data_IF_910050463925
#
_entry.id   IF_910050463925
#
_cell.length_a   1.000
_cell.length_b   1.000
_cell.length_c   1.000
_cell.angle_alpha   90.00
_cell.angle_beta   90.00
_cell.angle_gamma   90.00
#
_symmetry.space_group_name_H-M   'P 1'
#
loop_
_entity.id
_entity.type
_entity.pdbx_description
1 polymer ?
#
# COMPACT_ATOMS: atom_id res chain seq x y z
N UNK A 1 -25.24 -33.26 6.36
CA UNK A 1 -25.25 -32.13 6.73
C UNK A 1 -24.80 -31.66 5.16
N UNK A 2 -25.95 -30.90 4.93
CA UNK A 2 -25.87 -30.45 3.45
C UNK A 2 -24.71 -29.26 3.20
N UNK A 3 -23.72 -29.13 2.45
CA UNK A 3 -22.79 -28.42 1.81
C UNK A 3 -23.35 -27.09 2.15
N UNK A 4 -24.53 -26.35 1.91
CA UNK A 4 -25.12 -25.37 2.08
C UNK A 4 -25.27 -24.99 3.82
N UNK A 5 -25.38 -25.91 4.47
CA UNK A 5 -25.43 -25.18 5.79
C UNK A 5 -24.79 -24.71 6.24
N UNK A 6 -22.99 -25.89 5.96
CA UNK A 6 -21.94 -25.48 6.61
C UNK A 6 -21.61 -24.40 6.21
N UNK A 7 -21.52 -23.83 4.54
CA UNK A 7 -21.86 -22.35 3.98
C UNK A 7 -22.52 -21.26 5.01
N UNK A 8 -23.64 -21.60 5.52
CA UNK A 8 -24.49 -20.51 6.22
C UNK A 8 -23.69 -20.50 7.85
N UNK A 9 -23.05 -21.80 8.54
CA UNK A 9 -22.46 -21.61 9.54
C UNK A 9 -21.27 -20.13 9.11
N UNK A 10 -20.27 -20.69 8.01
CA UNK A 10 -19.71 -19.67 8.31
C UNK A 10 -19.74 -18.81 7.61
N UNK A 11 -20.33 -18.04 6.66
CA UNK A 11 -21.19 -17.24 6.79
C UNK A 11 -21.59 -15.90 7.57
N UNK A 12 -22.27 -16.85 8.92
CA UNK A 12 -22.27 -16.37 10.00
C UNK A 12 -21.35 -15.74 10.91
N UNK A 13 -19.88 -16.43 11.33
CA UNK A 13 -19.11 -16.20 11.74
C UNK A 13 -18.53 -15.01 11.02
N UNK A 14 -18.53 -14.87 10.15
CA UNK A 14 -17.68 -13.94 9.43
C UNK A 14 -18.22 -12.78 9.34
N UNK A 15 -19.47 -12.75 8.95
CA UNK A 15 -20.18 -11.44 9.49
C UNK A 15 -20.12 -10.65 10.80
N UNK A 16 -20.25 -11.88 11.84
CA UNK A 16 -20.49 -11.47 13.10
C UNK A 16 -18.87 -11.02 13.51
N UNK A 17 -17.99 -11.22 13.06
CA UNK A 17 -16.38 -10.58 12.95
C UNK A 17 -16.44 -9.78 12.43
N UNK A 18 -17.00 -9.57 11.49
CA UNK A 18 -17.02 -8.08 10.83
C UNK A 18 -18.05 -6.50 11.14
N UNK A 19 -18.85 -7.46 11.60
CA UNK A 19 -19.19 -6.63 12.64
C UNK A 19 -19.39 -6.54 13.64
N UNK A 20 -18.05 -6.21 14.74
CA UNK A 20 -16.87 -6.18 15.28
C UNK A 20 -16.05 -5.29 15.01
N UNK A 21 -15.46 -5.86 13.86
CA UNK A 21 -14.32 -4.97 13.42
C UNK A 21 -14.12 -3.44 12.86
N UNK A 22 -15.40 -2.71 13.67
CA UNK A 22 -15.55 -1.48 13.57
C UNK A 22 -16.19 -0.64 14.87
N UNK A 23 -16.63 -1.01 15.93
CA UNK A 23 -17.25 -0.54 16.93
C UNK A 23 -16.11 -0.14 17.89
N UNK A 24 -15.00 -0.52 18.00
CA UNK A 24 -14.04 -0.69 19.37
C UNK A 24 -13.81 1.54 19.04
N UNK A 25 -12.56 1.73 20.01
CA UNK A 25 -12.12 2.80 19.55
C UNK A 25 -11.62 3.34 18.78
N UNK A 26 -11.11 2.42 17.92
CA UNK A 26 -10.23 2.89 16.68
C UNK A 26 -10.79 2.66 15.49
N UNK A 27 -11.75 1.45 15.49
CA UNK A 27 -12.99 1.73 14.45
C UNK A 27 -13.78 3.07 14.35
N UNK A 28 -14.25 3.86 15.16
CA UNK A 28 -14.67 4.71 15.15
C UNK A 28 -13.57 5.96 14.82
N UNK A 29 -12.73 5.72 15.27
CA UNK A 29 -11.48 7.07 14.72
C UNK A 29 -11.37 6.95 13.55
N UNK A 30 -10.94 5.56 12.26
CA UNK A 30 -11.32 5.84 11.26
C UNK A 30 -12.52 5.84 10.64
N UNK A 31 -13.42 5.66 10.76
CA UNK A 31 -14.60 6.06 10.33
C UNK A 31 -14.65 7.57 10.46
N UNK A 32 -14.00 8.23 11.87
CA UNK A 32 -14.28 10.12 11.52
C UNK A 32 -13.03 10.59 10.68
N UNK A 33 -12.03 9.47 10.40
CA UNK A 33 -11.17 10.08 9.45
C UNK A 33 -11.34 10.64 7.90
N UNK A 34 -11.00 11.82 7.62
CA UNK A 34 -11.56 12.29 6.32
C UNK A 34 -10.93 11.41 5.23
N UNK A 35 -11.72 10.27 4.50
CA UNK A 35 -11.06 9.84 3.24
C UNK A 35 -10.54 11.16 2.14
N UNK A 36 -9.57 11.33 1.80
CA UNK A 36 -8.66 11.47 0.56
C UNK A 36 -9.66 11.67 -0.55
N UNK A 37 -10.31 12.74 -1.41
CA UNK A 37 -10.66 12.77 -2.45
C UNK A 37 -9.86 11.90 -3.92
N UNK A 38 -10.13 11.33 -4.71
CA UNK A 38 -9.01 10.99 -5.81
C UNK A 38 -8.39 11.87 -6.33
N UNK A 39 -8.51 13.21 -6.32
CA UNK A 39 -7.65 14.34 -7.29
C UNK A 39 -6.35 14.12 -5.65
N UNK A 40 -6.97 14.55 -4.57
CA UNK A 40 -6.23 14.92 -3.66
C UNK A 40 -4.80 13.94 -3.29
N UNK A 41 -5.28 12.84 -3.53
CA UNK A 41 -4.54 11.37 -3.20
C UNK A 41 -3.55 10.89 -4.97
N UNK A 42 -4.32 11.27 -6.03
CA UNK A 42 -3.24 11.58 -7.63
C UNK A 42 -2.47 12.32 -7.33
N UNK A 43 -2.72 14.07 -6.93
CA UNK A 43 -1.57 14.73 -6.33
C UNK A 43 -0.45 14.40 -5.83
N UNK A 44 -0.62 14.00 -4.68
CA UNK A 44 0.03 13.30 -3.41
C UNK A 44 1.01 12.36 -4.24
N UNK A 45 0.72 10.77 -4.99
CA UNK A 45 1.40 10.06 -5.14
C UNK A 45 1.91 10.89 -6.44
N UNK A 46 1.77 11.21 -7.22
CA UNK A 46 2.42 12.25 -8.57
C UNK A 46 3.71 12.77 -7.44
N UNK A 47 3.68 13.68 -6.82
CA UNK A 47 4.74 14.49 -6.43
C UNK A 47 5.91 13.36 -5.33
N UNK A 48 5.25 12.50 -4.81
CA UNK A 48 6.42 11.37 -3.88
C UNK A 48 6.80 10.74 -5.42
N UNK A 49 5.88 9.94 -6.14
CA UNK A 49 6.38 9.07 -7.28
C UNK A 49 7.89 9.97 -7.87
N UNK A 50 7.51 11.18 -8.27
CA UNK A 50 8.43 11.92 -9.18
C UNK A 50 9.71 12.22 -7.80
N UNK A 51 9.53 12.15 -6.68
CA UNK A 51 10.97 12.44 -6.30
C UNK A 51 11.62 11.22 -5.68
N UNK A 52 10.86 9.71 -5.60
CA UNK A 52 11.35 8.63 -5.88
C UNK A 52 12.08 8.12 -6.84
N UNK A 53 11.33 8.74 -8.48
CA UNK A 53 12.10 8.40 -9.41
C UNK A 53 13.50 9.14 -9.54
N UNK A 54 13.30 10.51 -9.22
CA UNK A 54 14.50 11.66 -9.20
C UNK A 54 15.85 11.15 -8.06
N UNK A 55 15.37 10.99 -6.88
CA UNK A 55 16.26 9.95 -5.56
C UNK A 55 16.58 8.98 -6.24
N UNK A 56 16.33 7.91 -6.49
CA UNK A 56 16.47 6.78 -6.90
C UNK A 56 17.38 6.48 -8.33
N UNK A 57 17.32 7.39 -8.79
CA UNK A 57 17.28 7.82 -10.52
C UNK A 57 18.87 8.25 -10.04
N UNK A 58 18.69 9.39 -9.24
CA UNK A 58 20.63 9.96 -8.90
C UNK A 58 21.39 8.74 -8.25
N UNK A 59 21.07 8.27 -7.46
CA UNK A 59 21.75 7.32 -6.64
C UNK A 59 21.98 5.72 -7.83
N UNK A 60 21.17 5.51 -8.47
CA UNK A 60 21.22 4.46 -9.74
C UNK A 60 22.01 5.24 -10.55
N UNK A 61 22.51 6.14 -10.67
CA UNK A 61 23.17 7.33 -11.98
C UNK A 61 24.58 6.96 -11.33
N UNK A 62 24.93 7.54 -10.21
CA UNK A 62 25.93 7.20 -8.89
C UNK A 62 26.84 6.08 -9.22
N UNK A 63 25.88 4.72 -8.77
CA UNK A 63 26.06 3.42 -8.89
C UNK A 63 27.18 3.12 -10.35
N UNK A 64 25.97 3.60 -11.28
CA UNK A 64 26.90 3.30 -12.00
C UNK A 64 28.01 3.50 -12.68
N UNK A 65 27.98 4.80 -12.36
CA UNK A 65 29.70 5.94 -12.45
C UNK A 65 30.61 5.13 -11.82
N UNK A 66 30.30 4.31 -10.54
CA UNK A 66 31.29 4.02 -9.72
C UNK A 66 31.76 3.06 -10.18
N UNK A 67 30.22 2.08 -10.48
CA UNK A 67 30.75 0.46 -10.29
C UNK A 67 30.96 0.11 -11.96
N UNK A 68 30.19 0.31 -12.71
CA UNK A 68 30.89 0.08 -14.41
C UNK A 68 31.38 0.22 -15.01
N UNK A 69 31.72 1.80 -14.91
CA UNK A 69 32.98 3.08 -15.36
C UNK A 69 34.43 2.33 -15.29
N UNK A 70 34.54 2.01 -14.10
CA UNK A 70 35.78 1.58 -14.18
C UNK A 70 35.99 -0.12 -14.94
N UNK A 71 35.18 -0.53 -14.66
CA UNK A 71 35.36 -2.01 -15.57
C UNK A 71 34.86 -1.91 -16.79
N UNK A 72 34.28 -0.67 -17.13
CA UNK A 72 34.44 -0.33 -19.01
C UNK A 72 35.36 0.67 -19.67
N UNK A 73 36.47 1.20 -18.98
CA UNK A 73 37.72 1.76 -19.15
C UNK A 73 38.67 0.97 -18.30
N UNK A 74 38.68 -0.51 -18.09
CA UNK A 74 39.95 -1.19 -18.08
C UNK A 74 40.76 -0.91 -17.28
N UNK A 75 40.15 -0.29 -16.08
CA UNK A 75 41.13 0.02 -14.76
C UNK A 75 40.97 -1.31 -13.86
#
# INVERSE_FOLDING_TARGET
MDIVDKSWEIQKGIEERVKMLGKGKYGRVLKMARKPTTDEYTKTVMITGLGLTLIGGLGFAIYLLVTRLPGWLGL
#
